data_IF_188842781016
#
_entry.id   IF_188842781016
#
_cell.length_a   1.000
_cell.length_b   1.000
_cell.length_c   1.000
_cell.angle_alpha   90.00
_cell.angle_beta   90.00
_cell.angle_gamma   90.00
#
_symmetry.space_group_name_H-M   'P 1'
#
loop_
_entity.id
_entity.type
_entity.pdbx_description
1 polymer ?
#
# COMPACT_ATOMS: atom_id res chain seq x y z
N UNK A 1 -14.44 -2.83 5.59
CA UNK A 1 -13.61 -2.94 6.52
C UNK A 1 -12.79 -1.96 6.75
N UNK A 2 -13.03 -0.81 7.60
CA UNK A 2 -12.31 0.06 7.71
C UNK A 2 -11.41 -0.27 8.78
N UNK A 3 -9.84 0.05 8.89
CA UNK A 3 -8.98 -0.39 9.69
C UNK A 3 -9.40 0.54 10.94
N UNK A 4 -9.18 -0.14 12.45
CA UNK A 4 -9.73 0.54 13.75
C UNK A 4 -8.75 1.35 13.81
N UNK A 5 -9.32 2.27 13.93
CA UNK A 5 -8.43 3.48 14.49
C UNK A 5 -7.76 3.56 15.69
N UNK A 6 -6.53 2.78 16.21
CA UNK A 6 -6.47 2.21 17.23
C UNK A 6 -5.05 3.57 17.87
N UNK A 7 -5.10 3.75 19.18
CA UNK A 7 -3.78 4.62 19.51
C UNK A 7 -2.43 4.18 19.29
N UNK A 8 -1.17 4.05 18.56
CA UNK A 8 -0.11 3.52 18.54
C UNK A 8 1.09 3.24 20.48
N UNK A 9 0.68 4.44 21.23
CA UNK A 9 0.89 4.86 22.17
C UNK A 9 0.44 4.47 23.79
N UNK A 10 0.93 4.34 24.22
CA UNK A 10 0.15 4.22 26.04
C UNK A 10 -0.10 2.81 26.62
N UNK A 11 -0.82 2.70 27.69
CA UNK A 11 -1.14 1.48 28.22
C UNK A 11 -2.51 0.90 27.65
N UNK A 12 -2.53 -0.92 27.29
CA UNK A 12 -2.88 -1.87 26.83
C UNK A 12 -4.32 -1.17 26.85
N UNK A 13 -5.18 -0.21 27.88
CA UNK A 13 -6.47 -0.19 27.74
C UNK A 13 -7.05 0.89 27.01
N UNK A 14 -5.75 2.02 27.23
CA UNK A 14 -6.05 3.03 25.94
C UNK A 14 -6.00 2.64 24.02
N UNK A 15 -4.88 1.49 24.05
CA UNK A 15 -4.32 0.70 22.76
C UNK A 15 -6.03 0.42 22.00
N UNK A 16 -6.64 -0.10 22.95
CA UNK A 16 -7.75 -1.47 22.73
C UNK A 16 -8.97 -0.47 22.16
N UNK A 17 -8.84 0.92 22.60
CA UNK A 17 -10.30 2.12 22.72
C UNK A 17 -10.25 2.28 21.05
N UNK A 18 -11.37 1.86 20.32
CA UNK A 18 -11.75 2.06 18.89
C UNK A 18 -12.40 3.19 18.67
N UNK A 19 -11.52 4.23 18.14
CA UNK A 19 -11.68 5.55 17.88
C UNK A 19 -12.52 5.93 16.58
N UNK A 20 -13.92 5.91 17.13
CA UNK A 20 -14.68 6.04 15.82
C UNK A 20 -14.92 7.54 15.20
N UNK A 21 -13.92 7.94 14.95
CA UNK A 21 -13.95 9.75 14.05
C UNK A 21 -14.83 9.91 13.56
N UNK A 22 -15.91 10.76 13.44
CA UNK A 22 -17.01 11.14 12.71
C UNK A 22 -16.55 11.72 11.33
N UNK A 23 -17.42 11.33 9.89
CA UNK A 23 -16.40 11.77 8.98
C UNK A 23 -16.39 13.50 8.72
N UNK A 24 -17.46 14.10 9.39
CA UNK A 24 -17.81 15.57 9.82
C UNK A 24 -15.93 15.62 10.08
N UNK A 25 -15.33 15.52 11.16
CA UNK A 25 -13.92 15.64 11.85
C UNK A 25 -13.30 15.43 10.70
N UNK A 26 -13.44 14.19 10.16
CA UNK A 26 -12.26 13.85 9.01
C UNK A 26 -11.81 14.82 8.25
N UNK A 27 -13.22 15.01 7.47
CA UNK A 27 -13.41 15.91 6.49
C UNK A 27 -12.86 17.68 6.52
N UNK A 28 -13.07 18.57 8.07
CA UNK A 28 -13.34 19.55 8.48
C UNK A 28 -12.01 19.91 8.74
N UNK A 29 -10.78 19.01 9.38
CA UNK A 29 -9.80 18.96 9.91
C UNK A 29 -8.90 19.02 8.91
N UNK A 30 -7.74 20.25 8.92
CA UNK A 30 -7.06 20.23 7.83
C UNK A 30 -5.86 19.18 8.56
N UNK A 31 -5.66 18.16 7.47
CA UNK A 31 -4.21 17.78 7.46
C UNK A 31 -4.20 15.79 8.08
N UNK A 32 -5.69 15.84 8.83
CA UNK A 32 -6.56 14.04 9.50
C UNK A 32 -5.64 13.54 8.96
N UNK A 33 -5.56 12.88 7.35
CA UNK A 33 -5.47 11.89 6.70
C UNK A 33 -3.82 11.64 6.76
N UNK A 34 -2.73 12.76 7.62
CA UNK A 34 -1.09 13.05 7.63
C UNK A 34 -1.51 11.92 9.12
N UNK A 35 -2.18 12.73 9.79
CA UNK A 35 -1.62 12.06 11.34
C UNK A 35 -2.50 10.98 11.32
N UNK A 36 -3.73 10.41 10.80
CA UNK A 36 -4.59 9.21 10.30
C UNK A 36 -3.07 7.89 10.03
N UNK A 37 -2.50 8.57 8.90
CA UNK A 37 -1.47 7.91 8.20
C UNK A 37 -0.26 7.56 9.35
N UNK A 38 0.25 8.61 9.86
CA UNK A 38 1.36 8.32 10.65
C UNK A 38 1.35 7.18 11.81
N UNK A 39 0.13 7.60 12.17
CA UNK A 39 -0.13 7.25 13.65
C UNK A 39 -0.36 5.41 13.14
N UNK A 40 -0.96 5.24 12.20
CA UNK A 40 -1.07 3.65 11.29
C UNK A 40 0.22 3.35 11.24
N UNK A 41 1.15 4.15 10.68
CA UNK A 41 2.23 3.12 10.36
C UNK A 41 3.22 3.04 11.66
N UNK A 42 3.21 3.62 12.38
CA UNK A 42 3.54 3.46 13.93
C UNK A 42 3.05 2.23 14.71
N UNK A 43 1.43 2.31 14.90
CA UNK A 43 1.13 0.82 14.62
C UNK A 43 1.61 -0.23 14.22
N UNK A 44 1.72 -0.35 12.60
CA UNK A 44 2.30 -1.37 12.02
C UNK A 44 3.49 -1.73 12.68
N UNK A 45 4.76 -0.74 12.42
CA UNK A 45 6.20 -0.90 13.52
C UNK A 45 6.04 -1.23 14.94
N UNK A 46 4.84 -0.90 15.65
CA UNK A 46 5.02 -1.74 17.48
C UNK A 46 4.83 -2.98 17.21
N UNK A 47 3.88 -3.54 16.04
CA UNK A 47 3.63 -5.01 15.93
C UNK A 47 4.90 -5.39 15.08
N UNK A 48 6.28 -5.51 14.79
CA UNK A 48 7.12 -6.12 14.15
C UNK A 48 6.51 -6.31 12.97
N UNK A 49 5.82 -5.65 12.30
CA UNK A 49 5.68 -5.62 10.74
C UNK A 49 6.83 -4.58 10.01
N UNK A 50 7.10 -5.28 8.85
CA UNK A 50 7.83 -4.94 7.86
C UNK A 50 7.37 -3.60 7.19
N UNK A 51 7.90 -2.46 6.92
CA UNK A 51 7.72 -1.08 5.89
C UNK A 51 7.19 -1.76 4.44
N UNK A 52 6.04 -1.05 3.55
CA UNK A 52 5.93 -0.98 2.34
C UNK A 52 7.48 -1.27 1.80
N UNK A 53 8.07 -0.18 1.83
CA UNK A 53 9.70 -0.54 1.66
C UNK A 53 10.82 -1.59 1.50
N UNK A 54 10.11 -2.14 2.54
CA UNK A 54 11.32 -3.15 3.32
C UNK A 54 10.45 -4.31 2.61
N UNK A 55 9.21 -4.62 2.42
CA UNK A 55 8.42 -5.12 1.78
C UNK A 55 8.66 -5.83 -0.08
N UNK A 56 8.82 -4.26 -0.63
CA UNK A 56 9.34 -4.35 -1.53
C UNK A 56 10.91 -4.62 -2.16
N UNK A 57 11.67 -4.26 -0.86
CA UNK A 57 13.04 -4.92 -1.57
C UNK A 57 13.11 -6.20 -1.23
N UNK A 58 12.45 -6.84 -0.43
CA UNK A 58 12.73 -8.34 -0.05
C UNK A 58 11.98 -9.09 -1.80
N UNK A 59 11.05 -8.62 -2.14
CA UNK A 59 10.37 -8.74 -3.04
C UNK A 59 11.48 -8.99 -4.46
N UNK A 60 11.73 -7.81 -4.53
CA UNK A 60 13.12 -7.83 -5.73
C UNK A 60 14.49 -8.50 -5.14
N UNK A 61 14.95 -8.68 -3.64
CA UNK A 61 15.75 -10.00 -3.78
C UNK A 61 15.16 -11.19 -3.97
N UNK A 62 14.33 -11.70 -3.72
CA UNK A 62 13.60 -12.80 -3.88
C UNK A 62 13.23 -13.24 -5.76
N UNK A 63 13.62 -12.00 -6.56
CA UNK A 63 13.40 -12.38 -8.27
C UNK A 63 12.05 -11.93 -8.62
N UNK A 64 11.18 -11.22 -7.65
CA UNK A 64 9.63 -11.59 -8.00
C UNK A 64 9.28 -10.22 -9.49
N UNK A 65 8.79 -10.51 -10.06
CA UNK A 65 8.55 -9.90 -11.50
C UNK A 65 7.55 -8.53 -11.27
N UNK A 66 8.33 -7.46 -11.05
CA UNK A 66 7.15 -6.76 -10.93
C UNK A 66 7.47 -6.22 -12.32
N UNK A 67 5.76 -5.78 -12.63
CA UNK A 67 5.67 -5.17 -14.22
C UNK A 67 4.82 -3.85 -13.96
N UNK A 68 4.90 -3.03 -14.70
CA UNK A 68 3.58 -1.77 -14.80
C UNK A 68 2.69 -1.77 -15.88
N UNK A 69 1.42 -1.63 -15.50
CA UNK A 69 0.48 -1.39 -16.45
C UNK A 69 0.56 -0.17 -16.97
N UNK A 70 1.05 -0.56 -18.87
CA UNK A 70 1.70 0.52 -19.58
C UNK A 70 0.39 1.49 -19.89
N UNK A 71 -0.89 1.47 -20.06
CA UNK A 71 -1.92 2.29 -20.11
C UNK A 71 -2.00 3.20 -19.18
N UNK A 72 -1.81 2.73 -18.03
CA UNK A 72 -1.80 3.40 -16.89
C UNK A 72 -0.96 4.66 -16.25
N UNK A 73 0.40 4.33 -16.75
CA UNK A 73 1.67 5.02 -16.82
C UNK A 73 1.52 5.91 -18.01
N UNK A 74 1.31 5.65 -19.14
CA UNK A 74 0.64 6.65 -20.03
C UNK A 74 -0.32 7.51 -19.72
N UNK A 75 -1.45 7.11 -19.18
CA UNK A 75 -2.82 7.58 -18.46
C UNK A 75 -2.49 8.61 -17.63
N UNK A 76 -1.63 8.60 -16.74
CA UNK A 76 -1.03 9.23 -15.55
C UNK A 76 0.22 10.69 -16.21
N UNK A 77 0.38 10.32 -17.56
CA UNK A 77 1.28 11.22 -17.83
C UNK A 77 3.13 10.89 -17.14
N UNK A 78 3.19 9.76 -16.87
CA UNK A 78 4.40 9.43 -16.26
C UNK A 78 5.33 8.74 -17.25
N UNK A 79 6.62 9.05 -16.74
CA UNK A 79 8.04 8.60 -17.79
C UNK A 79 8.71 7.25 -17.06
N UNK A 80 8.95 6.33 -17.78
CA UNK A 80 9.69 5.34 -17.17
C UNK A 80 10.63 4.95 -15.99
N UNK A 81 11.36 6.73 -15.91
CA UNK A 81 12.16 7.05 -15.42
C UNK A 81 11.89 7.78 -13.73
N UNK A 82 10.11 7.88 -13.67
CA UNK A 82 9.72 8.22 -12.16
C UNK A 82 9.44 7.18 -11.65
N UNK A 83 9.31 5.54 -12.44
CA UNK A 83 9.67 4.55 -11.44
C UNK A 83 10.68 3.79 -10.89
N UNK A 84 10.85 2.89 -9.94
CA UNK A 84 12.16 2.22 -10.04
C UNK A 84 12.59 1.04 -10.77
N UNK A 85 14.02 0.97 -10.99
CA UNK A 85 14.75 0.31 -12.08
C UNK A 85 14.50 -0.86 -12.54
N UNK A 86 13.99 -1.54 -10.82
CA UNK A 86 13.70 -3.14 -11.36
C UNK A 86 12.48 -3.58 -11.77
N UNK A 87 11.54 -2.28 -12.34
CA UNK A 87 10.54 -3.06 -13.51
C UNK A 87 10.97 -3.76 -14.48
N UNK A 88 10.53 -4.61 -14.47
CA UNK A 88 11.34 -6.02 -15.50
C UNK A 88 10.32 -5.32 -16.94
N UNK A 89 9.06 -5.14 -16.73
CA UNK A 89 8.32 -4.94 -18.27
C UNK A 89 7.18 -4.14 -18.02
N UNK A 90 6.82 -3.36 -19.06
CA UNK A 90 6.11 -2.71 -19.47
C UNK A 90 4.59 -3.05 -20.44
N UNK A 91 3.46 -3.89 -19.33
CA UNK A 91 2.72 -4.74 -20.21
C UNK A 91 1.11 -4.02 -20.12
N UNK A 92 0.64 -4.50 -20.91
CA UNK A 92 -0.98 -4.26 -21.07
C UNK A 92 -1.91 -5.92 -20.71
N UNK A 93 -3.40 -5.79 -20.54
CA UNK A 93 -4.19 -6.30 -20.33
C UNK A 93 -4.06 -7.62 -21.34
N UNK A 94 -3.63 -7.56 -22.50
CA UNK A 94 -3.36 -8.80 -23.29
C UNK A 94 -2.08 -9.26 -23.14
N UNK A 95 -1.61 -8.79 -22.72
CA UNK A 95 -0.19 -9.19 -22.06
C UNK A 95 -0.14 -10.13 -21.09
N UNK A 96 -0.84 -9.22 -20.17
CA UNK A 96 -0.72 -10.37 -18.60
C UNK A 96 -2.08 -11.33 -18.44
N UNK A 97 -2.91 -11.25 -19.31
CA UNK A 97 -4.26 -11.94 -18.94
C UNK A 97 -3.69 -13.49 -19.06
N UNK A 98 -3.00 -13.84 -20.64
CA UNK A 98 -2.24 -15.25 -20.62
C UNK A 98 -1.25 -15.72 -19.66
N UNK A 99 -0.41 -14.89 -18.79
CA UNK A 99 0.01 -15.07 -17.52
C UNK A 99 -0.63 -15.22 -15.95
N UNK A 100 -1.76 -14.40 -15.82
CA UNK A 100 -2.69 -14.34 -15.28
C UNK A 100 -3.49 -15.90 -15.49
N UNK A 101 -3.90 -16.23 -16.44
CA UNK A 101 -4.49 -17.57 -16.76
C UNK A 101 -3.99 -18.99 -16.28
N UNK A 102 -2.29 -18.68 -16.40
CA UNK A 102 -2.18 -19.91 -15.79
C UNK A 102 -1.44 -20.03 -14.55
N UNK A 103 -1.50 -19.01 -14.02
CA UNK A 103 -1.67 -18.47 -12.34
C UNK A 103 -1.77 -19.69 -11.39
N UNK A 104 -1.50 -20.47 -10.71
CA UNK A 104 -2.29 -20.98 -9.70
C UNK A 104 -3.32 -20.25 -8.88
N UNK A 105 -2.62 -18.99 -8.59
CA UNK A 105 -3.21 -18.12 -7.85
C UNK A 105 -3.24 -16.92 -8.79
N UNK A 106 -4.39 -15.89 -8.34
CA UNK A 106 -4.57 -14.81 -8.71
C UNK A 106 -5.57 -13.91 -8.17
N UNK A 107 -4.96 -12.36 -7.60
CA UNK A 107 -5.63 -11.63 -7.25
C UNK A 107 -5.87 -10.68 -7.56
N UNK A 108 -6.90 -9.77 -7.05
CA UNK A 108 -7.46 -8.18 -7.40
C UNK A 108 -7.39 -7.88 -5.74
N UNK A 109 -6.72 -7.00 -5.80
CA UNK A 109 -6.18 -6.17 -4.42
C UNK A 109 -6.71 -4.85 -4.38
#
# INVERSE_FOLDING_TARGET
PSMPMKMPFGPQWFKDINWKIPNLVMAGMPGFEKVATGLMQQTVKNNGVASIEELRSICIEADVKLVACQMTVELFGHSHDDFIPEIKDWIGAASFLPVAQKSDVCLFI
#
